data_IF_906754222408
#
_entry.id   IF_906754222408
#
_cell.length_a   1.000
_cell.length_b   1.000
_cell.length_c   1.000
_cell.angle_alpha   90.00
_cell.angle_beta   90.00
_cell.angle_gamma   90.00
#
_symmetry.space_group_name_H-M   'P 1'
#
loop_
_entity.id
_entity.type
_entity.pdbx_description
1 polymer ?
#
# COMPACT_ATOMS: atom_id res chain seq x y z
N UNK A 1 6.79 -16.56 -6.85
CA UNK A 1 7.53 -16.03 -6.22
C UNK A 1 7.19 -14.85 -5.78
N UNK A 2 6.99 -14.02 -4.72
CA UNK A 2 6.97 -12.42 -3.94
C UNK A 2 7.90 -11.98 -3.37
N UNK A 3 8.43 -11.03 -3.68
CA UNK A 3 8.85 -9.91 -3.37
C UNK A 3 8.62 -8.72 -2.68
N UNK A 4 8.66 -9.15 -1.39
CA UNK A 4 8.44 -7.48 -0.66
C UNK A 4 9.09 -6.29 -1.01
N UNK A 5 8.58 -5.73 -1.84
CA UNK A 5 9.11 -4.68 -2.82
C UNK A 5 9.04 -3.79 -2.22
N UNK A 6 9.90 -3.48 -0.90
CA UNK A 6 9.79 -1.42 -0.34
C UNK A 6 10.55 -0.59 -1.27
N UNK A 7 9.27 0.18 -1.41
CA UNK A 7 9.75 1.25 -2.42
C UNK A 7 10.79 2.38 -1.38
N UNK A 8 10.20 2.52 -0.56
CA UNK A 8 10.20 3.74 0.67
C UNK A 8 12.10 3.57 1.08
N UNK A 9 12.54 2.13 0.71
CA UNK A 9 13.53 1.98 1.02
C UNK A 9 14.95 2.29 0.04
N UNK A 10 14.31 2.49 -1.23
CA UNK A 10 14.99 2.68 -1.98
C UNK A 10 14.68 4.08 -2.60
N UNK A 11 13.85 5.10 -1.95
CA UNK A 11 13.96 6.30 -1.94
C UNK A 11 15.07 6.81 -0.69
N UNK A 12 15.10 6.52 0.12
CA UNK A 12 15.62 6.42 1.51
C UNK A 12 17.30 5.97 0.84
N UNK A 13 17.12 4.92 0.12
CA UNK A 13 19.07 4.74 -0.02
C UNK A 13 19.72 5.52 -0.87
N UNK A 14 18.34 6.25 -1.85
CA UNK A 14 19.38 6.83 -3.24
C UNK A 14 19.06 8.60 -2.73
N UNK A 15 18.31 9.10 -2.08
CA UNK A 15 18.28 10.25 -1.15
C UNK A 15 17.05 10.88 -2.74
N UNK A 16 16.32 10.38 -2.72
CA UNK A 16 15.46 10.90 -3.89
C UNK A 16 14.05 11.00 -3.45
N UNK A 17 12.93 11.84 -3.74
CA UNK A 17 11.63 12.34 -3.05
C UNK A 17 11.47 11.15 -3.77
N UNK A 18 9.84 10.59 -2.62
CA UNK A 18 9.07 9.60 -3.11
C UNK A 18 8.44 9.79 -4.52
N UNK A 19 8.52 9.43 -5.53
CA UNK A 19 7.70 9.01 -6.68
C UNK A 19 8.18 10.21 -7.80
N UNK A 20 9.27 10.97 -7.18
CA UNK A 20 9.81 11.77 -8.10
C UNK A 20 9.70 10.52 -9.35
N UNK A 21 10.36 11.35 -10.65
CA UNK A 21 10.90 10.52 -11.99
C UNK A 21 12.05 9.69 -11.48
N UNK A 22 12.95 10.67 -10.83
CA UNK A 22 14.24 9.70 -10.41
C UNK A 22 13.64 8.26 -9.46
N UNK A 23 12.82 8.29 -8.70
CA UNK A 23 12.81 7.43 -7.74
C UNK A 23 11.71 6.30 -8.70
N UNK A 24 10.90 6.74 -9.85
CA UNK A 24 9.96 5.84 -10.67
C UNK A 24 11.23 5.03 -11.78
N UNK A 25 12.35 6.10 -12.29
CA UNK A 25 13.16 4.82 -12.42
C UNK A 25 14.31 3.98 -11.60
N UNK A 26 14.08 4.30 -10.91
CA UNK A 26 15.02 3.11 -9.61
C UNK A 26 13.94 2.24 -9.40
N UNK A 27 13.10 2.36 -9.22
CA UNK A 27 11.61 1.77 -9.42
C UNK A 27 11.20 0.54 -9.75
N UNK A 28 11.61 0.68 -11.51
CA UNK A 28 11.70 0.27 -12.43
C UNK A 28 12.94 -0.77 -13.07
N UNK A 29 14.26 0.01 -12.46
CA UNK A 29 15.26 -0.85 -12.49
C UNK A 29 15.43 -2.02 -11.41
N UNK A 30 14.79 -1.82 -10.27
CA UNK A 30 14.45 -2.94 -8.85
C UNK A 30 13.43 -3.90 -9.60
N UNK A 31 12.76 -3.60 -10.59
CA UNK A 31 11.61 -4.49 -10.93
C UNK A 31 12.04 -4.96 -11.95
N UNK A 32 13.10 -5.14 -12.79
CA UNK A 32 13.92 -5.55 -13.85
C UNK A 32 14.66 -6.12 -13.54
N UNK A 33 15.00 -6.30 -11.69
CA UNK A 33 16.63 -6.79 -11.30
C UNK A 33 15.47 -8.10 -10.86
N UNK A 34 14.13 -7.95 -9.81
CA UNK A 34 13.37 -8.94 -9.73
C UNK A 34 13.32 -9.62 -10.69
N UNK A 35 12.26 -9.20 -11.81
CA UNK A 35 11.92 -10.57 -13.20
C UNK A 35 13.44 -11.18 -13.35
N UNK A 36 14.73 -10.61 -13.40
CA UNK A 36 15.70 -11.47 -14.20
C UNK A 36 15.73 -12.73 -12.97
N UNK A 37 15.41 -12.78 -11.36
CA UNK A 37 15.67 -13.49 -10.49
C UNK A 37 14.62 -14.32 -10.45
N UNK A 38 13.51 -14.07 -11.80
CA UNK A 38 12.31 -15.26 -11.55
C UNK A 38 11.45 -14.57 -10.36
N UNK A 39 11.49 -13.95 -10.23
CA UNK A 39 10.48 -13.30 -9.63
C UNK A 39 9.35 -12.52 -9.69
N UNK A 40 7.99 -12.82 -10.05
CA UNK A 40 6.53 -12.21 -10.78
C UNK A 40 6.00 -11.90 -10.56
N UNK A 41 5.57 -11.35 -9.08
CA UNK A 41 5.01 -11.48 -7.71
C UNK A 41 5.64 -10.06 -6.62
N UNK A 42 5.14 -8.94 -6.91
CA UNK A 42 5.62 -7.99 -5.66
C UNK A 42 4.88 -7.30 -5.17
N UNK A 43 5.14 -6.96 -4.07
CA UNK A 43 4.39 -6.10 -2.79
C UNK A 43 3.82 -5.15 -3.39
N UNK A 44 2.73 -4.18 -3.78
CA UNK A 44 2.09 -2.90 -4.17
C UNK A 44 1.72 -2.17 -2.81
N UNK A 45 2.11 -1.20 -2.96
CA UNK A 45 1.73 -0.11 -1.15
C UNK A 45 0.53 0.83 -1.83
N UNK A 46 -0.42 0.05 -2.04
CA UNK A 46 -1.68 0.58 -2.06
C UNK A 46 -2.20 1.55 -0.85
N UNK A 47 -1.66 1.12 0.30
CA UNK A 47 -1.30 1.62 1.76
C UNK A 47 -0.01 1.61 1.91
N UNK A 48 0.45 2.57 2.74
CA UNK A 48 2.34 2.60 2.97
C UNK A 48 2.41 1.17 3.71
N UNK A 49 2.97 0.09 3.81
CA UNK A 49 3.13 -1.02 4.51
C UNK A 49 3.51 -1.16 5.62
N UNK A 50 2.62 -2.15 6.47
CA UNK A 50 3.25 -2.33 8.22
C UNK A 50 3.91 -2.86 8.67
N UNK A 51 5.20 -3.01 7.59
CA UNK A 51 5.62 -3.89 7.94
C UNK A 51 6.79 -3.61 8.26
N UNK A 52 8.17 -4.86 8.90
CA UNK A 52 9.31 -4.33 9.72
C UNK A 52 9.48 -3.06 10.13
N UNK A 53 8.19 -2.58 10.86
CA UNK A 53 8.57 -1.44 11.79
C UNK A 53 7.88 -2.05 13.46
N UNK A 54 8.98 -1.15 14.20
CA UNK A 54 8.71 -0.82 15.89
C UNK A 54 6.93 -0.54 15.75
N UNK A 55 6.45 -1.58 17.22
CA UNK A 55 5.10 -0.99 17.80
C UNK A 55 5.02 0.96 17.69
N UNK A 56 4.37 1.17 17.06
CA UNK A 56 4.41 3.57 17.01
C UNK A 56 5.29 3.54 16.31
N UNK A 57 6.14 2.87 15.56
CA UNK A 57 7.07 3.16 14.54
C UNK A 57 6.29 3.86 13.06
N UNK A 58 7.09 4.28 12.27
CA UNK A 58 6.62 5.27 11.10
C UNK A 58 7.80 4.52 10.19
N UNK A 59 6.68 4.27 8.57
CA UNK A 59 8.37 4.25 7.33
C UNK A 59 7.75 5.52 6.69
N UNK A 60 8.74 6.08 5.82
CA UNK A 60 8.21 7.21 4.79
C UNK A 60 7.14 6.71 4.07
N UNK A 61 6.19 7.57 4.01
CA UNK A 61 4.73 7.28 3.22
C UNK A 61 5.00 6.85 1.74
N UNK A 62 4.47 5.77 1.52
CA UNK A 62 4.49 5.29 -0.10
C UNK A 62 3.72 4.48 -0.51
N UNK A 63 2.27 4.93 0.40
CA UNK A 63 0.89 5.04 -0.44
C UNK A 63 0.96 5.57 -2.01
N UNK A 64 0.63 4.34 -2.33
CA UNK A 64 -0.04 4.50 -4.25
C UNK A 64 -1.53 5.58 -3.89
N UNK A 65 -1.96 5.34 -3.75
CA UNK A 65 -3.52 5.78 -3.68
C UNK A 65 -3.85 6.88 -2.95
N UNK A 66 -3.94 8.07 -3.63
CA UNK A 66 -3.78 9.46 -3.04
C UNK A 66 -5.60 9.40 -2.53
N UNK A 67 -5.71 10.44 -1.26
CA UNK A 67 -7.12 9.98 -0.82
C UNK A 67 -7.15 11.53 -0.19
N UNK A 68 -8.40 11.71 -0.86
CA UNK A 68 -9.32 13.48 -0.40
C UNK A 68 -10.57 13.28 0.54
N UNK A 69 -10.45 13.45 1.74
CA UNK A 69 -11.84 13.55 2.47
C UNK A 69 -12.66 15.01 2.66
N UNK A 70 -13.89 14.58 2.32
CA UNK A 70 -15.02 15.70 2.20
C UNK A 70 -15.99 14.87 3.04
N UNK A 71 -15.83 16.03 4.39
CA UNK A 71 -16.79 15.00 5.53
C UNK A 71 -16.59 13.80 5.69
N UNK A 72 -17.92 12.88 5.74
CA UNK A 72 -17.66 11.42 6.17
C UNK A 72 -17.59 10.87 4.24
N UNK A 73 -17.43 11.15 3.67
CA UNK A 73 -16.57 10.91 2.39
C UNK A 73 -15.07 10.73 1.65
N UNK A 74 -15.10 9.53 0.83
CA UNK A 74 -13.42 9.80 0.47
C UNK A 74 -13.37 9.79 -0.83
N UNK A 75 -12.91 10.09 -1.52
CA UNK A 75 -12.19 10.36 -3.00
C UNK A 75 -10.71 9.66 -2.67
N UNK A 76 -10.87 8.75 -4.22
CA UNK A 76 -9.67 7.83 -4.28
C UNK A 76 -9.12 8.50 -5.57
N UNK A 77 -7.48 8.75 -6.03
CA UNK A 77 -7.04 8.99 -6.85
C UNK A 77 -5.79 7.53 -6.80
N UNK A 78 -6.01 6.78 -7.82
CA UNK A 78 -5.65 5.66 -8.14
C UNK A 78 -4.24 6.05 -9.70
N UNK A 79 -3.78 6.91 -10.14
CA UNK A 79 -3.41 7.30 -10.72
C UNK A 79 -1.72 6.89 -10.38
N UNK A 80 -1.08 7.32 -9.29
CA UNK A 80 -0.31 6.46 -9.11
C UNK A 80 -0.19 5.48 -9.16
N UNK A 81 -1.15 4.28 -8.58
CA UNK A 81 -1.20 2.81 -8.72
C UNK A 81 -1.53 2.59 -10.36
N UNK A 82 -1.78 3.01 -10.91
CA UNK A 82 -2.15 2.98 -12.94
C UNK A 82 -0.21 2.87 -13.08
N UNK A 83 0.67 4.30 -12.94
CA UNK A 83 1.63 4.19 -13.03
C UNK A 83 2.42 3.06 -12.72
N UNK A 84 2.34 2.43 -11.21
CA UNK A 84 3.12 1.26 -10.57
C UNK A 84 2.97 0.29 -11.65
N UNK A 85 1.89 -0.28 -11.79
CA UNK A 85 1.24 -1.43 -12.62
C UNK A 85 1.67 -1.50 -14.04
N UNK A 86 1.95 0.12 -14.34
CA UNK A 86 1.96 -0.34 -15.95
C UNK A 86 3.82 -0.44 -15.79
N UNK A 87 4.29 -0.02 -15.07
CA UNK A 87 5.48 0.14 -14.99
C UNK A 87 5.97 -1.50 -14.77
N UNK A 88 5.38 -2.35 -13.56
CA UNK A 88 5.43 -3.12 -13.48
C UNK A 88 5.42 -4.13 -14.76
N UNK A 89 4.39 -4.13 -15.53
CA UNK A 89 4.17 -5.03 -16.73
C UNK A 89 5.22 -4.67 -17.90
N UNK A 90 5.86 -3.61 -17.38
CA UNK A 90 7.08 -2.99 -18.55
C UNK A 90 8.14 -3.74 -18.08
N UNK A 91 7.94 -4.26 -16.79
CA UNK A 91 9.53 -5.07 -16.46
C UNK A 91 9.27 -6.43 -16.58
N UNK A 92 8.24 -7.07 -16.75
CA UNK A 92 7.56 -8.56 -16.94
C UNK A 92 7.17 -8.92 -15.35
N UNK A 93 6.68 -8.00 -14.69
CA UNK A 93 5.83 -8.52 -13.45
C UNK A 93 4.41 -8.61 -13.78
N UNK A 94 4.17 -9.36 -13.37
CA UNK A 94 2.70 -9.85 -13.34
C UNK A 94 1.65 -9.64 -12.87
N UNK A 95 1.90 -9.87 -11.15
CA UNK A 95 1.47 -10.13 -10.52
C UNK A 95 1.41 -9.32 -8.86
N UNK A 96 0.46 -8.87 -8.17
CA UNK A 96 0.90 -7.68 -7.24
C UNK A 96 -0.08 -8.19 -5.92
N UNK A 97 0.35 -8.34 -4.83
CA UNK A 97 0.39 -8.67 -3.56
C UNK A 97 -0.03 -6.90 -2.93
N UNK A 98 -1.33 -7.21 -2.85
CA UNK A 98 -1.90 -5.76 -2.17
C UNK A 98 -1.20 -5.54 -0.98
N UNK A 99 -0.57 -5.11 0.13
CA UNK A 99 -0.47 -4.31 1.09
C UNK A 99 -1.29 -4.22 2.04
N UNK A 100 -0.50 -4.73 3.46
CA UNK A 100 -1.58 -4.77 4.78
C UNK A 100 -2.50 -3.99 4.67
N UNK A 101 -3.81 -4.31 5.13
CA UNK A 101 -5.13 -3.69 5.43
C UNK A 101 -4.80 -3.27 7.19
N UNK A 102 -4.03 -3.94 7.79
CA UNK A 102 -3.49 -3.55 9.51
C UNK A 102 -2.51 -4.10 9.70
N UNK A 103 -1.78 -3.13 11.09
CA UNK A 103 -0.51 -3.05 11.80
C UNK A 103 -0.52 -4.38 11.61
N UNK A 104 1.24 -5.28 11.59
CA UNK A 104 1.53 -6.07 11.72
C UNK A 104 1.52 -6.69 13.05
N UNK A 105 1.51 -8.07 13.80
CA UNK A 105 1.54 -8.51 14.80
C UNK A 105 0.12 -8.35 15.91
N UNK A 106 -0.83 -9.05 14.98
CA UNK A 106 -2.17 -8.71 15.22
C UNK A 106 -2.87 -8.32 14.89
N UNK A 107 -2.98 -7.35 13.90
CA UNK A 107 -4.11 -6.37 13.90
C UNK A 107 -4.85 -5.75 14.56
N UNK A 108 -3.87 -5.09 15.72
CA UNK A 108 -4.24 -4.09 16.92
C UNK A 108 -5.30 -2.50 15.75
N UNK A 109 -4.25 -2.23 15.19
CA UNK A 109 -4.12 -0.90 14.24
C UNK A 109 -4.15 -1.05 13.09
N UNK A 110 -4.79 0.41 12.51
CA UNK A 110 -4.84 0.21 11.31
C UNK A 110 -3.21 1.19 10.96
N UNK A 111 -2.72 0.65 9.54
CA UNK A 111 -1.72 1.44 9.18
C UNK A 111 -1.51 2.50 8.82
N UNK A 112 -0.39 2.94 8.55
CA UNK A 112 0.20 4.93 9.03
C UNK A 112 -0.79 4.87 7.12
N UNK A 113 -2.05 6.21 7.28
CA UNK A 113 -2.98 6.48 5.98
C UNK A 113 -2.67 7.91 6.63
N UNK A 114 -2.02 8.59 5.22
CA UNK A 114 -2.04 10.09 4.81
C UNK A 114 -3.49 10.62 4.11
N UNK A 115 -3.96 11.46 4.36
CA UNK A 115 -5.42 11.73 3.67
C UNK A 115 -5.07 13.08 3.66
N UNK A 116 -5.63 13.83 2.48
CA UNK A 116 -5.62 15.47 2.33
C UNK A 116 -7.11 15.69 2.88
N UNK A 117 -7.07 17.09 3.72
CA UNK A 117 -8.57 17.38 4.35
C UNK A 117 -8.19 18.71 4.16
N UNK A 118 -9.24 19.67 3.71
CA UNK A 118 -9.75 20.79 3.18
C UNK A 118 -7.91 21.40 2.48
N UNK A 119 -7.25 20.47 1.50
CA UNK A 119 -6.06 21.21 0.70
C UNK A 119 -5.18 20.54 1.68
N UNK A 120 -5.02 20.09 2.81
CA UNK A 120 -4.05 19.52 3.50
C UNK A 120 -3.47 18.40 4.06
N UNK A 121 -2.50 17.92 3.82
CA UNK A 121 -1.94 16.26 4.28
C UNK A 121 -2.06 16.34 6.04
N UNK A 122 -3.10 15.48 6.27
CA UNK A 122 -3.16 14.93 7.69
C UNK A 122 -2.81 13.41 7.86
N UNK A 123 -2.03 13.33 8.73
CA UNK A 123 -1.84 11.37 9.24
C UNK A 123 -3.65 10.77 10.06
N UNK A 124 -4.00 10.56 8.90
CA UNK A 124 -5.53 10.32 9.48
C UNK A 124 -5.76 8.91 10.41
N UNK A 125 -5.13 7.97 10.19
CA UNK A 125 -4.91 6.49 10.62
C UNK A 125 -3.42 6.16 10.97
N UNK A 126 -3.39 5.00 11.83
CA UNK A 126 -2.53 4.90 12.08
C UNK A 126 -2.50 4.18 13.38
N UNK A 127 -1.21 3.48 14.16
CA UNK A 127 -0.84 3.26 15.39
C UNK A 127 -1.46 3.51 16.33
N UNK A 128 -2.24 4.70 16.36
CA UNK A 128 -3.30 5.45 17.00
C UNK A 128 -4.61 5.06 16.84
N UNK A 129 -4.92 4.35 15.96
CA UNK A 129 -6.52 4.06 15.56
C UNK A 129 -6.66 2.21 15.52
N UNK A 130 -7.34 2.00 16.54
CA UNK A 130 -7.92 0.79 16.83
C UNK A 130 -8.44 -0.19 15.33
N UNK A 131 -7.88 -1.17 15.04
CA UNK A 131 -8.30 -2.08 13.80
C UNK A 131 -9.95 -1.53 13.43
N UNK A 132 -10.38 -1.97 14.84
CA UNK A 132 -11.76 -2.47 14.83
C UNK A 132 -13.14 -0.86 15.27
N UNK A 133 -12.26 0.39 14.84
CA UNK A 133 -12.43 1.52 15.18
C UNK A 133 -14.00 1.58 13.95
N UNK A 134 -14.84 2.44 14.31
CA UNK A 134 -16.04 2.96 13.21
C UNK A 134 -15.41 3.56 12.16
N UNK A 135 -14.30 4.73 12.60
CA UNK A 135 -13.90 5.00 11.58
C UNK A 135 -13.47 4.30 10.62
N UNK A 136 -12.36 3.81 10.88
CA UNK A 136 -11.47 3.05 10.31
C UNK A 136 -12.09 1.90 9.35
N UNK A 137 -13.29 1.59 9.77
CA UNK A 137 -14.64 0.39 9.35
C UNK A 137 -15.46 0.95 7.93
N UNK A 138 -15.57 2.33 8.33
CA UNK A 138 -16.16 3.30 7.74
C UNK A 138 -14.84 4.00 6.43
N UNK A 139 -13.61 3.76 6.68
CA UNK A 139 -13.20 4.47 5.83
C UNK A 139 -12.61 2.88 4.94
N UNK A 140 -13.21 2.01 5.37
CA UNK A 140 -12.40 0.28 4.18
C UNK A 140 -13.70 0.42 3.69
N UNK A 141 -15.06 0.54 3.89
CA UNK A 141 -15.80 0.24 3.47
C UNK A 141 -16.11 1.19 2.41
N UNK A 142 -15.79 1.97 2.25
CA UNK A 142 -15.04 2.76 0.87
C UNK A 142 -13.96 2.60 0.21
N UNK A 143 -12.62 2.14 0.80
CA UNK A 143 -11.70 1.82 0.00
C UNK A 143 -11.89 0.88 -0.95
N UNK A 144 -12.30 -0.07 0.13
CA UNK A 144 -12.47 -1.85 -0.54
C UNK A 144 -12.97 -1.63 -2.25
N UNK A 145 -14.25 -1.37 -1.86
CA UNK A 145 -15.03 -1.38 -3.32
C UNK A 145 -14.51 -0.43 -4.67
N UNK A 146 -13.84 0.42 -4.12
CA UNK A 146 -13.17 1.53 -5.33
C UNK A 146 -12.04 0.92 -5.84
N UNK A 147 -10.98 0.12 -4.61
CA UNK A 147 -9.78 -0.64 -4.78
C UNK A 147 -10.15 -1.70 -6.17
N UNK A 148 -11.26 -2.42 -5.67
CA UNK A 148 -11.46 -3.38 -6.38
C UNK A 148 -12.11 -2.74 -8.40
N UNK A 149 -12.55 -1.79 -8.28
CA UNK A 149 -13.53 -1.23 -9.39
C UNK A 149 -12.09 -1.18 -10.32
N UNK A 150 -11.17 -0.56 -9.53
CA UNK A 150 -9.49 0.18 -10.27
C UNK A 150 -8.63 -1.00 -10.47
N UNK A 151 -9.02 -1.82 -9.85
CA UNK A 151 -7.98 -3.09 -10.38
C UNK A 151 -8.66 -3.93 -11.35
N UNK A 152 -9.92 -4.39 -11.49
CA UNK A 152 -10.71 -4.67 -11.93
C UNK A 152 -10.57 -3.80 -13.94
N UNK A 153 -10.83 -2.86 -13.82
CA UNK A 153 -10.69 -1.75 -14.64
C UNK A 153 -9.34 -1.72 -15.78
N UNK A 154 -8.24 -2.01 -14.80
CA UNK A 154 -6.87 -1.92 -14.71
C UNK A 154 -7.06 -3.38 -15.32
N UNK A 155 -7.66 -4.55 -15.50
CA UNK A 155 -7.60 -5.61 -15.82
C UNK A 155 -6.68 -6.58 -14.98
N UNK A 156 -6.22 -5.92 -13.79
CA UNK A 156 -5.30 -7.27 -12.76
C UNK A 156 -5.72 -7.60 -11.51
N UNK A 157 -6.61 -7.27 -11.59
CA UNK A 157 -7.61 -8.47 -10.50
C UNK A 157 -7.54 -10.17 -9.90
N UNK A 158 -6.96 -10.74 -11.17
CA UNK A 158 -7.16 -11.73 -11.17
C UNK A 158 -5.57 -12.47 -10.33
N UNK A 159 -4.56 -11.43 -11.01
CA UNK A 159 -2.96 -11.18 -10.70
C UNK A 159 -3.14 -10.66 -9.45
N UNK A 160 -4.04 -10.22 -8.15
CA UNK A 160 -4.25 -9.35 -7.52
C UNK A 160 -4.07 -10.52 -6.12
N UNK A 161 -3.32 -10.06 -5.31
CA UNK A 161 -3.41 -11.11 -3.81
C UNK A 161 -3.44 -9.61 -2.84
N UNK A 162 -4.83 -10.19 -2.04
CA UNK A 162 -4.84 -8.97 -0.92
C UNK A 162 -4.39 -9.49 0.57
N UNK A 163 -2.77 -9.05 0.95
CA UNK A 163 -3.07 -9.48 2.05
C UNK A 163 -3.03 -8.94 3.31
N UNK A 164 -3.91 -9.29 4.10
CA UNK A 164 -4.70 -8.67 4.92
C UNK A 164 -4.08 -8.23 6.30
N UNK A 165 -3.03 -9.42 7.07
CA UNK A 165 -2.62 -9.25 8.26
C UNK A 165 -1.29 -10.41 7.97
N UNK A 166 -0.14 -9.79 8.55
CA UNK A 166 1.12 -10.71 8.57
C UNK A 166 1.47 -11.01 10.04
N UNK A 167 1.78 -12.58 10.10
CA UNK A 167 1.80 -12.68 11.68
C UNK A 167 0.75 -13.19 11.99
N UNK A 168 -0.69 -13.50 12.01
CA UNK A 168 -1.78 -13.61 12.86
C UNK A 168 -1.08 -14.58 13.76
N UNK A 169 -1.62 -14.01 15.72
CA UNK A 169 -1.65 -15.45 16.58
C UNK A 169 -2.82 -15.70 16.90
N UNK A 170 -2.81 -17.04 17.66
CA UNK A 170 -3.77 -17.64 18.10
C UNK A 170 -4.68 -16.68 18.69
N UNK A 171 -4.13 -16.03 19.15
CA UNK A 171 -4.75 -15.11 20.44
C UNK A 171 -5.73 -14.23 20.00
N UNK A 172 -5.50 -13.58 19.00
CA UNK A 172 -6.20 -12.88 17.80
C UNK A 172 -7.30 -13.55 16.68
N UNK A 173 -7.60 -14.77 16.87
CA UNK A 173 -8.69 -15.19 16.44
C UNK A 173 -10.64 -15.14 17.20
N UNK A 174 -9.86 -14.11 18.13
CA UNK A 174 -11.50 -13.37 18.83
C UNK A 174 -11.80 -12.53 18.43
N UNK A 175 -10.48 -11.45 17.81
CA UNK A 175 -10.97 -9.98 17.57
C UNK A 175 -11.78 -10.23 15.95
#
# INVERSE_FOLDING_TARGET
FTQWFHVDSIAEAYHVPVYSEAHWELIGKYMQMARYLGIDTILTPMLTPSLDTLIGGERLCVQLVQIEKHGERYAFDFSRAARYIDLAHENGIRRFEIAHLYSQWGMTSAPNIYVRVDGREEHLFGWHTPAQSEAYQAFLKQLLPAMLDFLTEKGVLEDSFLHISDEPGLDHLET
#
